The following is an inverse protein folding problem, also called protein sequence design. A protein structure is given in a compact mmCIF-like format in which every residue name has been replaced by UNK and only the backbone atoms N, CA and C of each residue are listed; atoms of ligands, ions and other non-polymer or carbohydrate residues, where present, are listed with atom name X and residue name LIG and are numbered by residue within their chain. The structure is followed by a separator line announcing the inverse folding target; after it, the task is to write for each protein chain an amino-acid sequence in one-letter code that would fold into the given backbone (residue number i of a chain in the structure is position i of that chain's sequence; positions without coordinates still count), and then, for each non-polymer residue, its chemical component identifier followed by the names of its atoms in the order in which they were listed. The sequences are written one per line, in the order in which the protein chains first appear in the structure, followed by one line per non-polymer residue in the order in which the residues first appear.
data_IF_684698555917
#
_entry.id   IF_684698555917
#
_cell.length_a   1.000
_cell.length_b   1.000
_cell.length_c   1.000
_cell.angle_alpha   90.00
_cell.angle_beta   90.00
_cell.angle_gamma   90.00
#
_symmetry.space_group_name_H-M   'P 1'
#
loop_
_entity.id
_entity.type
_entity.pdbx_description
1 polymer ?
#
# COMPACT_ATOMS: atom_id res chain seq x y z
N UNK A 1 -23.19 -9.07 7.38
CA UNK A 1 -22.63 -9.19 6.60
C UNK A 1 -22.54 -10.78 6.64
N UNK A 2 -22.41 -11.60 5.32
CA UNK A 2 -22.37 -12.80 6.04
C UNK A 2 -21.07 -13.43 5.70
N UNK A 3 -20.91 -14.83 6.95
CA UNK A 3 -19.29 -15.52 6.63
C UNK A 3 -18.55 -15.51 5.40
N UNK A 4 -19.36 -15.86 3.79
CA UNK A 4 -18.75 -15.91 3.03
C UNK A 4 -18.34 -14.59 2.71
N UNK A 5 -18.70 -13.68 2.47
CA UNK A 5 -18.22 -12.28 2.15
C UNK A 5 -17.44 -11.50 2.86
N UNK A 6 -17.11 -12.08 4.05
CA UNK A 6 -16.54 -11.76 5.07
C UNK A 6 -14.85 -12.15 4.80
N UNK A 7 -15.10 -13.70 4.37
CA UNK A 7 -13.95 -14.01 3.59
C UNK A 7 -13.42 -13.92 2.95
N UNK A 8 -14.19 -13.50 1.65
CA UNK A 8 -13.92 -13.04 0.27
C UNK A 8 -13.08 -11.82 0.41
N UNK A 9 -13.65 -10.35 0.85
CA UNK A 9 -13.32 -9.49 1.64
C UNK A 9 -11.93 -10.05 1.87
N UNK A 10 -11.47 -10.83 2.78
CA UNK A 10 -10.25 -11.13 3.34
C UNK A 10 -9.48 -11.68 2.34
N UNK A 11 -9.70 -12.89 1.22
CA UNK A 11 -8.99 -13.24 0.44
C UNK A 11 -8.67 -11.80 -0.71
N UNK A 12 -9.20 -10.86 -0.90
CA UNK A 12 -9.00 -9.98 -2.09
C UNK A 12 -7.73 -9.06 -1.41
N UNK A 13 -7.87 -8.86 0.25
CA UNK A 13 -7.16 -8.44 0.64
C UNK A 13 -5.49 -8.97 0.47
N UNK A 14 -5.55 -10.56 1.00
CA UNK A 14 -4.96 -11.21 1.02
C UNK A 14 -4.06 -11.50 -0.29
N UNK A 15 -4.68 -11.40 -1.81
CA UNK A 15 -4.50 -11.57 -2.97
C UNK A 15 -3.78 -10.51 -3.01
N UNK A 16 -4.45 -8.79 -3.36
CA UNK A 16 -3.77 -7.85 -3.42
C UNK A 16 -2.64 -8.05 -2.81
N UNK A 17 -2.03 -7.63 -1.75
CA UNK A 17 -1.46 -7.29 -0.99
C UNK A 17 -0.06 -8.51 -1.52
N UNK A 18 -0.23 -9.79 -1.72
CA UNK A 18 0.72 -10.97 -2.18
C UNK A 18 1.14 -10.50 -3.72
N UNK A 19 -0.14 -9.91 -4.52
CA UNK A 19 0.42 -9.61 -5.75
C UNK A 19 1.38 -8.38 -6.05
N UNK A 20 1.16 -7.34 -4.92
CA UNK A 20 2.30 -5.98 -4.78
C UNK A 20 3.20 -6.53 -4.42
N UNK A 21 3.36 -7.16 -3.76
CA UNK A 21 4.77 -8.03 -3.47
C UNK A 21 5.86 -8.45 -4.20
N UNK A 22 4.99 -9.20 -5.43
CA UNK A 22 5.49 -10.02 -6.64
C UNK A 22 5.98 -8.59 -7.32
N UNK A 23 5.16 -7.44 -7.71
CA UNK A 23 5.18 -6.54 -8.52
C UNK A 23 6.28 -6.02 -8.33
N UNK A 24 6.33 -5.69 -6.89
CA UNK A 24 7.96 -4.77 -6.14
C UNK A 24 9.28 -5.70 -6.27
N UNK A 25 9.02 -7.07 -6.42
CA UNK A 25 10.21 -7.74 -7.03
C UNK A 25 10.97 -7.83 -8.16
N UNK A 26 9.68 -7.37 -9.13
CA UNK A 26 10.11 -7.43 -10.73
C UNK A 26 10.19 -5.71 -11.01
N UNK A 27 10.03 -5.13 -10.04
CA UNK A 27 10.40 -3.51 -10.13
C UNK A 27 11.61 -2.82 -10.84
N UNK A 28 11.43 -2.31 -11.96
CA UNK A 28 12.46 -1.93 -12.95
C UNK A 28 13.51 -0.72 -11.74
N UNK A 29 14.75 -1.00 -11.76
CA UNK A 29 15.80 -0.49 -10.69
C UNK A 29 16.84 0.50 -11.50
N UNK A 30 16.44 0.95 -12.47
CA UNK A 30 17.18 1.64 -13.80
C UNK A 30 15.74 2.00 -14.65
N UNK A 31 15.74 3.47 -15.20
CA UNK A 31 15.28 4.08 -16.35
C UNK A 31 15.95 3.35 -17.45
N UNK A 32 16.63 2.52 -17.66
CA UNK A 32 17.37 2.17 -18.95
C UNK A 32 16.42 1.21 -19.41
N UNK A 33 16.19 1.52 -20.63
CA UNK A 33 15.32 0.38 -21.36
C UNK A 33 15.94 -0.87 -21.89
N UNK A 34 17.49 -1.34 -21.60
CA UNK A 34 18.03 -1.95 -21.98
C UNK A 34 17.84 -3.41 -21.15
N UNK A 35 16.81 -3.98 -21.91
CA UNK A 35 16.53 -5.87 -21.12
C UNK A 35 17.86 -6.58 -21.32
N UNK A 36 18.45 -6.55 -19.91
CA UNK A 36 19.20 -7.26 -19.52
C UNK A 36 19.09 -8.64 -20.11
N UNK A 37 19.22 -9.41 -21.46
CA UNK A 37 19.00 -10.67 -21.78
C UNK A 37 19.65 -11.76 -20.90
N UNK A 38 18.77 -12.37 -19.84
CA UNK A 38 19.60 -13.60 -18.86
C UNK A 38 18.87 -13.64 -17.61
N UNK A 39 18.41 -12.43 -17.07
CA UNK A 39 18.01 -12.79 -15.46
C UNK A 39 16.45 -13.55 -15.50
N UNK A 40 17.12 -14.28 -14.44
CA UNK A 40 15.40 -15.07 -14.59
C UNK A 40 13.93 -14.13 -13.84
N UNK A 41 14.44 -13.07 -13.29
CA UNK A 41 13.34 -11.99 -13.04
C UNK A 41 13.75 -11.01 -13.68
N UNK A 42 13.38 -11.00 -14.85
CA UNK A 42 13.87 -9.76 -15.89
C UNK A 42 12.75 -8.27 -15.24
N UNK A 43 13.10 -7.32 -15.33
CA UNK A 43 12.30 -5.82 -15.32
C UNK A 43 11.27 -6.05 -15.82
N UNK A 44 10.12 -6.26 -15.31
CA UNK A 44 9.05 -5.78 -15.91
C UNK A 44 8.94 -4.25 -16.35
N UNK A 45 8.06 -3.78 -17.65
CA UNK A 45 7.92 -2.43 -18.23
C UNK A 45 7.29 -1.61 -17.13
N UNK A 46 8.06 -0.83 -16.81
CA UNK A 46 7.99 0.19 -16.09
C UNK A 46 6.19 0.82 -15.50
N UNK A 47 5.38 1.01 -16.49
CA UNK A 47 4.02 1.21 -17.19
C UNK A 47 3.09 0.32 -16.90
N UNK A 48 3.59 -1.12 -16.76
CA UNK A 48 3.18 -2.09 -16.22
C UNK A 48 2.77 -3.02 -15.31
N UNK A 49 3.98 -2.68 -14.38
CA UNK A 49 4.14 -2.62 -13.09
C UNK A 49 3.32 -1.87 -12.25
N UNK A 50 3.72 -0.48 -12.70
CA UNK A 50 2.55 0.08 -11.97
C UNK A 50 1.45 0.40 -11.98
N UNK A 51 0.87 -0.02 -13.42
CA UNK A 51 -0.53 0.22 -13.64
C UNK A 51 -1.38 -1.16 -12.68
N UNK A 52 -0.67 -2.11 -12.35
CA UNK A 52 -0.86 -3.25 -11.77
C UNK A 52 -0.80 -3.09 -9.99
N UNK A 53 -0.15 -2.38 -9.82
CA UNK A 53 -0.02 -1.75 -8.44
C UNK A 53 -1.24 -0.97 -7.95
N UNK A 54 -1.71 0.08 -8.69
CA UNK A 54 -2.88 0.95 -8.70
C UNK A 54 -4.28 -0.07 -8.97
N UNK A 55 -3.71 -1.22 -9.35
CA UNK A 55 -5.19 -2.53 -9.97
C UNK A 55 -5.12 -3.02 -8.06
N UNK A 56 -3.74 -3.46 -7.55
CA UNK A 56 -3.84 -4.08 -6.39
C UNK A 56 -4.12 -2.90 -5.19
N UNK A 57 -3.57 -1.68 -4.78
CA UNK A 57 -4.04 -0.78 -4.42
C UNK A 57 -5.97 -0.52 -4.51
N UNK A 58 -6.42 -0.47 -5.64
CA UNK A 58 -7.98 -0.41 -5.75
C UNK A 58 -8.29 -1.93 -4.89
N UNK A 59 -7.74 -2.61 -5.13
CA UNK A 59 -8.63 -4.52 -4.67
C UNK A 59 -8.15 -4.35 -3.01
N UNK A 60 -7.15 -3.55 -2.27
CA UNK A 60 -6.89 -3.22 -1.24
C UNK A 60 -7.90 -2.36 -0.40
N UNK A 61 -8.42 -1.40 -1.36
CA UNK A 61 -9.59 -0.27 -0.68
C UNK A 61 -10.82 -0.83 -0.70
N UNK A 62 -11.25 -1.94 -1.58
CA UNK A 62 -12.26 -2.27 -1.93
C UNK A 62 -12.30 -3.83 -0.43
N UNK A 63 -11.57 -4.51 -0.06
CA UNK A 63 -11.17 -5.35 0.75
C UNK A 63 -11.32 -4.85 1.87
N UNK A 64 -10.52 -3.54 2.42
CA UNK A 64 -10.51 -2.84 3.51
C UNK A 64 -11.91 -2.07 3.61
N UNK A 65 -12.48 -1.64 2.77
CA UNK A 65 -14.14 -1.38 3.24
C UNK A 65 -14.97 -2.60 4.07
N UNK A 66 -14.60 -3.97 3.74
CA UNK A 66 -15.20 -4.74 4.02
C UNK A 66 -15.13 -4.73 6.12
N UNK A 67 -13.47 -4.46 6.19
CA UNK A 67 -12.71 -4.69 7.17
C UNK A 67 -13.67 -3.51 8.34
N UNK A 68 -14.30 -2.21 7.55
CA UNK A 68 -14.64 -1.40 8.17
C UNK A 68 -15.84 -1.54 8.40
N UNK A 69 -16.41 -2.06 7.67
CA UNK A 69 -17.95 -2.95 7.92
C UNK A 69 -17.90 -3.88 9.28
N UNK A 70 -16.97 -4.49 9.23
CA UNK A 70 -16.28 -5.44 10.76
C UNK A 70 -16.33 -4.52 12.06
N UNK A 71 -15.93 -3.63 11.75
CA UNK A 71 -15.26 -2.55 12.97
C UNK A 71 -16.37 -1.97 13.46
N UNK A 72 -17.31 -2.30 12.88
CA UNK A 72 -18.74 -1.04 13.39
C UNK A 72 -18.77 0.50 12.95
N UNK A 73 -18.95 0.39 11.37
CA UNK A 73 -18.49 1.53 10.70
C UNK A 73 -19.45 3.08 11.15
N UNK A 74 -20.18 2.50 12.10
CA UNK A 74 -20.97 3.84 13.09
C UNK A 74 -19.81 4.47 13.77
N UNK A 75 -18.68 3.78 14.53
CA UNK A 75 -17.80 4.10 15.41
C UNK A 75 -17.04 5.02 14.54
N UNK A 76 -16.87 6.60 15.37
CA UNK A 76 -15.87 7.18 14.53
C UNK A 76 -14.46 7.30 14.52
N UNK A 77 -14.13 6.39 15.15
CA UNK A 77 -12.61 5.55 15.19
C UNK A 77 -12.66 4.92 13.55
N UNK A 78 -13.36 3.86 13.35
CA UNK A 78 -13.46 2.99 12.44
C UNK A 78 -13.50 4.35 11.09
N UNK A 79 -14.65 4.86 11.23
CA UNK A 79 -14.78 6.10 10.26
C UNK A 79 -13.26 7.17 9.60
N UNK A 80 -12.64 7.16 11.04
CA UNK A 80 -11.87 8.10 10.59
C UNK A 80 -10.39 7.44 9.99
N UNK A 81 -10.59 6.10 10.62
CA UNK A 81 -9.67 5.12 9.83
C UNK A 81 -9.62 4.76 8.29
N UNK A 82 -10.95 4.32 8.26
CA UNK A 82 -11.60 4.33 6.40
C UNK A 82 -11.11 5.48 5.82
N UNK A 83 -11.57 6.64 6.48
CA UNK A 83 -11.22 7.81 5.60
C UNK A 83 -9.41 7.87 5.44
N UNK A 84 -8.30 7.51 6.33
CA UNK A 84 -7.10 8.28 6.28
C UNK A 84 -6.37 6.84 5.44
N UNK A 85 -6.55 5.84 5.89
CA UNK A 85 -6.34 4.55 4.60
C UNK A 85 -6.98 5.30 3.02
N UNK A 86 -7.79 4.86 2.68
CA UNK A 86 -8.69 5.29 1.89
C UNK A 86 -7.94 6.24 0.91
N UNK A 87 -7.58 7.67 1.81
CA UNK A 87 -6.61 9.05 1.57
C UNK A 87 -5.41 8.36 0.87
N UNK A 88 -4.62 7.44 2.01
CA UNK A 88 -3.55 7.19 1.66
C UNK A 88 -2.91 6.15 0.80
N UNK A 89 -3.75 5.35 0.23
CA UNK A 89 -4.22 4.65 -0.56
C UNK A 89 -4.05 5.22 -2.27
N UNK A 90 -5.20 6.49 -1.91
CA UNK A 90 -5.21 7.18 -3.23
C UNK A 90 -3.69 8.01 -3.60
N UNK A 91 -3.35 8.88 -2.76
CA UNK A 91 -1.85 9.32 -2.59
C UNK A 91 -0.67 8.32 -3.12
N UNK A 92 -0.86 6.40 -2.75
CA UNK A 92 0.15 5.72 -3.27
C UNK A 92 -0.27 5.75 -4.42
N UNK A 93 -1.53 5.83 -5.51
CA UNK A 93 -1.26 5.19 -6.90
C UNK A 93 -1.55 6.90 -7.48
N UNK A 94 -1.82 7.66 -7.10
CA UNK A 94 -1.04 9.15 -7.35
C UNK A 94 0.57 8.89 -7.86
N UNK A 95 1.69 8.72 -6.50
CA UNK A 95 2.62 8.09 -6.69
C UNK A 95 3.02 7.16 -7.67
N UNK A 96 2.22 6.11 -8.01
CA UNK A 96 2.74 5.00 -8.83
C UNK A 96 2.33 5.39 -10.38
N UNK A 97 1.27 6.32 -10.59
CA UNK A 97 0.65 6.99 -11.61
C UNK A 97 1.85 8.15 -12.17
N UNK A 98 2.36 8.89 -11.40
CA UNK A 98 3.61 9.53 -11.29
C UNK A 98 4.61 8.72 -12.29
N UNK A 99 5.01 7.79 -11.24
CA UNK A 99 5.98 7.00 -11.89
C UNK A 99 5.99 6.21 -12.89
N UNK A 100 5.28 5.74 -12.54
CA UNK A 100 4.70 4.80 -14.06
C UNK A 100 4.26 5.29 -15.38
N UNK A 101 3.95 6.22 -15.76
CA UNK A 101 3.53 7.08 -16.70
C UNK A 101 3.76 8.51 -16.92
N UNK A 102 3.54 9.54 -16.03
CA UNK A 102 4.06 10.56 -16.09
C UNK A 102 5.53 10.73 -17.08
N UNK A 103 6.27 10.17 -15.79
CA UNK A 103 7.72 10.02 -16.00
C UNK A 103 8.07 9.44 -17.70
N UNK A 104 8.11 8.64 -17.85
CA UNK A 104 7.61 8.27 -19.59
C UNK A 104 7.44 9.15 -20.29
N UNK A 105 6.18 10.06 -20.18
CA UNK A 105 5.45 10.54 -21.52
C UNK A 105 6.56 11.21 -21.45
N UNK A 106 6.74 12.24 -20.49
CA UNK A 106 8.03 13.27 -20.18
C UNK A 106 9.08 13.04 -21.38
N UNK A 107 9.90 11.93 -20.63
CA UNK A 107 11.32 11.55 -21.49
C UNK A 107 10.65 11.42 -23.20
N UNK A 108 9.83 11.11 -23.36
CA UNK A 108 9.01 10.99 -24.81
C UNK A 108 8.94 11.96 -25.62
N UNK A 109 7.97 13.07 -24.82
CA UNK A 109 7.81 14.30 -25.24
C UNK A 109 8.91 15.39 -25.72
N UNK A 110 10.33 15.17 -25.04
CA UNK A 110 11.08 16.79 -25.50
C UNK A 110 12.46 15.94 -25.65
N UNK A 111 13.36 16.02 -26.64
CA UNK A 111 14.44 15.80 -26.89
C UNK A 111 15.55 17.03 -26.36
N UNK A 112 14.83 17.96 -25.49
CA UNK A 112 15.80 19.01 -24.99
C UNK A 112 16.67 18.54 -23.68
N UNK A 113 17.70 18.39 -23.51
CA UNK A 113 18.29 18.12 -22.12
C UNK A 113 17.92 18.46 -20.54
N UNK A 114 17.99 19.79 -20.94
CA UNK A 114 17.55 20.66 -19.23
C UNK A 114 15.87 20.52 -19.62
N UNK A 115 14.90 20.87 -20.41
CA UNK A 115 13.82 20.33 -20.09
C UNK A 115 13.33 18.97 -19.40
N UNK A 116 14.12 17.91 -19.80
CA UNK A 116 14.16 16.85 -19.40
C UNK A 116 14.81 16.10 -18.02
N UNK A 117 15.39 17.38 -17.14
CA UNK A 117 16.70 17.17 -16.26
C UNK A 117 15.31 18.14 -15.10
N UNK A 118 14.95 19.09 -15.34
CA UNK A 118 13.88 20.06 -14.52
C UNK A 118 12.80 18.95 -14.40
N UNK A 119 12.23 19.26 -15.64
CA UNK A 119 10.94 18.23 -15.49
C UNK A 119 10.86 16.79 -14.95
N UNK A 120 12.07 16.10 -14.77
CA UNK A 120 12.28 14.95 -14.29
C UNK A 120 12.42 15.20 -12.76
N UNK A 121 13.39 16.17 -12.06
CA UNK A 121 13.47 16.20 -10.94
C UNK A 121 12.39 16.95 -10.36
N UNK A 122 10.90 17.74 -10.77
CA UNK A 122 9.65 18.07 -10.50
C UNK A 122 9.05 16.75 -10.56
N UNK A 123 8.82 15.71 -11.51
CA UNK A 123 8.05 14.46 -11.45
C UNK A 123 8.81 13.77 -10.24
N UNK A 124 9.65 13.55 -9.71
CA UNK A 124 10.54 13.15 -8.59
C UNK A 124 9.89 13.48 -7.34
N UNK A 125 10.38 14.47 -7.10
CA UNK A 125 9.33 15.27 -6.05
C UNK A 125 8.27 15.54 -5.93
N UNK A 126 7.49 15.74 -6.76
CA UNK A 126 5.76 15.15 -6.88
C UNK A 126 5.82 13.84 -6.45
N UNK A 127 6.36 12.57 -7.01
CA UNK A 127 6.35 11.43 -6.96
C UNK A 127 6.90 11.05 -4.79
N UNK A 128 7.75 11.73 -4.93
CA UNK A 128 8.25 11.24 -3.19
C UNK A 128 7.52 11.74 -2.30
N UNK A 129 6.54 12.66 -2.67
CA UNK A 129 5.71 13.90 -1.89
C UNK A 129 4.50 12.96 -1.61
N UNK A 130 3.94 12.42 -2.70
CA UNK A 130 2.88 11.64 -3.06
C UNK A 130 2.87 10.43 -1.80
N UNK A 131 3.99 9.68 -2.39
CA UNK A 131 4.54 8.21 -1.21
C UNK A 131 4.43 8.77 -0.03
N UNK A 132 5.39 9.72 0.50
CA UNK A 132 4.78 10.04 1.89
C UNK A 132 4.01 10.47 2.91
N UNK A 133 3.06 11.09 1.77
CA UNK A 133 2.11 11.41 2.86
C UNK A 133 0.73 10.25 2.33
N UNK A 134 1.42 8.76 1.67
CA UNK A 134 0.12 8.03 1.49
C UNK A 134 0.80 7.17 2.17
N UNK A 135 1.91 6.48 2.88
CA UNK A 135 2.33 5.84 3.62
C UNK A 135 1.97 6.84 5.20
N UNK A 136 2.08 7.78 5.15
CA UNK A 136 1.70 8.58 6.95
C UNK A 136 0.15 8.39 6.95
N UNK A 137 -0.45 8.82 5.89
CA UNK A 137 -2.01 8.33 6.34
C UNK A 137 -2.49 6.83 6.27
N UNK A 138 -2.11 5.99 5.25
CA UNK A 138 -2.05 4.56 5.68
C UNK A 138 -1.59 3.90 7.03
N UNK A 139 -0.38 4.61 7.78
CA UNK A 139 0.22 4.63 9.17
C UNK A 139 -0.86 5.13 9.76
N UNK A 140 -1.61 5.86 10.30
CA UNK A 140 -2.39 6.71 11.17
C UNK A 140 -4.08 6.04 10.86
N UNK A 141 -3.88 5.53 9.24
CA UNK A 141 -5.60 4.41 9.55
C UNK A 141 -5.01 3.20 9.96
N UNK A 142 -4.67 2.87 9.94
CA UNK A 142 -4.18 1.49 10.51
C UNK A 142 -4.01 1.78 12.13
N UNK A 143 -3.08 2.64 12.78
CA UNK A 143 -2.94 2.73 13.92
C UNK A 143 -4.39 3.15 14.73
N UNK A 144 -5.55 3.91 14.21
CA UNK A 144 -6.74 4.18 14.20
C UNK A 144 -7.60 3.04 14.27
N UNK A 145 -7.26 1.85 13.43
CA UNK A 145 -8.23 0.85 13.65
C UNK A 145 -7.87 -0.24 14.86
N UNK A 146 -6.31 -0.21 15.24
CA UNK A 146 -5.77 -1.04 16.22
C UNK A 146 -6.72 -1.57 17.18
N UNK A 147 -7.38 -0.48 18.22
CA UNK A 147 -8.36 -0.52 19.03
C UNK A 147 -9.53 -1.81 19.13
N UNK A 148 -10.12 -1.73 17.63
CA UNK A 148 -10.89 -1.98 16.97
C UNK A 148 -10.42 -3.63 16.39
N UNK A 149 -9.60 -4.12 15.77
CA UNK A 149 -8.75 -4.89 15.60
C UNK A 149 -8.13 -5.62 16.92
N UNK A 150 -7.77 -5.50 18.06
CA UNK A 150 -7.09 -5.99 19.34
C UNK A 150 -8.13 -6.87 19.91
N UNK A 151 -9.46 -6.17 19.80
CA UNK A 151 -10.90 -7.22 20.40
C UNK A 151 -11.23 -8.39 19.46
N UNK A 152 -10.98 -8.52 18.57
CA UNK A 152 -11.36 -9.80 17.59
C UNK A 152 -10.71 -10.94 17.67
N UNK A 153 -9.30 -11.11 17.61
CA UNK A 153 -8.59 -12.88 17.70
C UNK A 153 -7.20 -12.21 17.58
N UNK A 154 -6.54 -13.32 17.85
CA UNK A 154 -5.17 -13.50 17.70
C UNK A 154 -4.70 -12.46 16.85
N UNK A 155 -5.04 -13.18 15.50
CA UNK A 155 -4.83 -12.58 14.15
C UNK A 155 -4.96 -10.85 14.40
N UNK A 156 -6.01 -10.54 14.69
CA UNK A 156 -6.49 -9.20 15.10
C UNK A 156 -5.17 -8.32 16.18
N UNK A 157 -4.76 -8.96 16.98
CA UNK A 157 -4.01 -7.97 18.33
C UNK A 157 -2.59 -8.09 17.25
N UNK A 158 -2.21 -9.27 16.48
CA UNK A 158 -1.02 -8.84 15.50
C UNK A 158 -1.35 -7.48 14.32
N UNK A 159 -2.46 -7.84 14.21
CA UNK A 159 -2.46 -6.56 13.12
C UNK A 159 -2.37 -4.93 13.63
N UNK A 160 -3.33 -4.67 15.13
CA UNK A 160 -2.95 -3.82 16.06
C UNK A 160 -1.57 -3.38 16.42
N UNK A 161 -0.75 -4.36 16.69
CA UNK A 161 0.60 -3.84 17.04
C UNK A 161 1.18 -3.41 15.90
N UNK A 162 0.71 -3.98 14.71
CA UNK A 162 1.93 -3.63 13.69
C UNK A 162 1.57 -2.43 12.92
N UNK A 163 -0.22 -2.05 13.31
CA UNK A 163 -0.47 -0.99 12.78
C UNK A 163 0.10 0.22 14.07
N UNK A 164 0.32 0.10 15.28
CA UNK A 164 1.53 0.90 15.75
C UNK A 164 2.72 1.25 15.64
N UNK A 165 3.07 -0.34 15.08
CA UNK A 165 4.63 0.07 14.62
C UNK A 165 4.75 0.50 13.43
N UNK A 166 4.13 0.30 12.61
CA UNK A 166 3.66 1.06 10.86
C UNK A 166 4.18 2.50 10.87
N UNK A 167 2.95 3.15 11.99
CA UNK A 167 3.07 4.72 12.63
C UNK A 167 4.37 5.42 13.78
N UNK A 168 4.93 4.42 14.11
CA UNK A 168 6.01 4.73 14.82
C UNK A 168 7.37 4.52 13.60
N UNK A 169 7.38 3.72 12.85
CA UNK A 169 8.33 3.60 11.50
C UNK A 169 7.91 5.42 10.74
N UNK A 170 6.55 5.46 10.58
CA UNK A 170 6.24 6.54 9.14
C UNK A 170 7.05 8.01 10.21
N UNK A 171 6.48 8.09 11.44
CA UNK A 171 6.72 9.54 12.72
C UNK A 171 8.60 9.41 12.66
N UNK A 172 9.20 8.35 12.91
CA UNK A 172 10.59 8.13 12.68
C UNK A 172 11.06 8.90 11.32
N UNK A 173 10.58 8.07 10.31
CA UNK A 173 10.90 8.66 8.73
C UNK A 173 10.32 10.03 8.84
N UNK A 174 9.80 11.06 9.26
CA UNK A 174 8.94 12.28 8.77
C UNK A 174 10.51 13.12 9.87
N UNK A 175 10.91 12.34 11.33
CA UNK A 175 11.33 13.39 11.79
C UNK A 175 13.18 13.11 11.38
N UNK A 176 13.13 11.95 10.85
CA UNK A 176 14.87 12.29 10.43
C UNK A 176 15.31 12.92 8.86
N UNK A 177 16.35 13.59 8.80
CA UNK A 177 16.58 14.04 7.35
C UNK A 177 16.87 13.20 7.01
N UNK A 178 17.03 12.18 6.34
CA UNK A 178 17.14 10.92 5.46
C UNK A 178 16.55 10.60 4.31
N UNK A 179 15.52 11.60 3.63
CA UNK A 179 14.31 11.18 2.88
C UNK A 179 13.63 10.09 2.64
N UNK A 180 13.01 9.79 1.64
CA UNK A 180 11.97 8.51 1.45
C UNK A 180 12.90 8.21 0.29
N UNK A 181 13.92 7.20 0.84
CA UNK A 181 14.70 6.50 0.54
C UNK A 181 14.37 5.15 -0.11
N UNK A 182 14.48 4.75 -1.17
CA UNK A 182 14.56 3.10 -1.39
C UNK A 182 14.43 1.84 -0.33
N UNK A 183 15.69 2.21 0.83
CA UNK A 183 15.57 1.13 1.89
C UNK A 183 14.29 1.40 2.65
N UNK A 184 13.92 2.71 2.78
CA UNK A 184 12.52 2.82 3.76
C UNK A 184 11.47 2.81 3.30
N UNK A 185 11.16 3.07 1.71
CA UNK A 185 9.92 2.24 0.90
C UNK A 185 9.20 0.82 0.93
N UNK A 186 10.71 0.66 0.85
CA UNK A 186 10.89 -1.16 1.36
C UNK A 186 10.40 -1.80 2.68
N UNK A 187 10.86 -0.78 3.44
CA UNK A 187 10.65 -0.89 4.78
C UNK A 187 9.33 -1.05 4.90
N UNK A 188 8.18 0.38 4.62
CA UNK A 188 7.31 0.68 4.73
C UNK A 188 6.23 0.01 4.26
N UNK A 189 6.51 -0.82 2.74
CA UNK A 189 5.80 -1.43 2.29
C UNK A 189 5.82 -3.17 2.69
N UNK A 190 6.79 -3.88 3.23
CA UNK A 190 7.31 -5.03 3.82
C UNK A 190 6.03 -5.06 5.12
N UNK A 191 6.25 -3.59 5.94
CA UNK A 191 5.60 -3.69 7.08
C UNK A 191 3.71 -3.44 6.86
N UNK A 192 3.58 -2.50 5.74
CA UNK A 192 2.33 -2.32 5.31
C UNK A 192 1.71 -3.64 4.88
N UNK A 193 2.63 -4.76 4.27
CA UNK A 193 1.85 -6.22 3.72
C UNK A 193 1.83 -7.35 5.03
N UNK A 194 3.04 -7.01 5.93
CA UNK A 194 2.50 -7.60 7.34
C UNK A 194 0.89 -7.49 7.66
N UNK A 195 1.16 -6.18 7.88
CA UNK A 195 0.04 -5.45 8.65
C UNK A 195 -1.53 -6.30 7.51
N UNK A 196 -1.71 -5.56 6.64
CA UNK A 196 -2.48 -6.36 5.35
C UNK A 196 -2.81 -7.70 5.71
N UNK A 197 -1.77 -8.54 5.58
CA UNK A 197 -2.02 -9.76 5.48
C UNK A 197 -2.75 -10.32 7.32
N UNK A 198 -2.24 -9.74 7.96
CA UNK A 198 -2.76 -9.86 9.64
C UNK A 198 -3.99 -9.72 9.75
N UNK A 199 -4.49 -8.65 9.04
CA UNK A 199 -5.58 -8.20 8.89
C UNK A 199 -6.83 -8.87 7.77
N UNK A 200 -6.39 -9.64 6.97
CA UNK A 200 -6.66 -10.66 5.54
C UNK A 200 -7.35 -11.87 6.59
N UNK A 201 -6.22 -12.05 7.66
CA UNK A 201 -6.17 -13.42 8.52
C UNK A 201 -7.50 -13.16 9.09
N UNK A 202 -7.70 -11.93 10.33
CA UNK A 202 -8.43 -11.69 10.53
C UNK A 202 -10.09 -11.79 10.70
N UNK A 203 -10.27 -11.96 9.01
CA UNK A 203 -11.26 -11.97 8.17
C UNK A 203 -11.87 -13.77 7.58
N UNK A 204 -10.45 -14.23 7.20
CA UNK A 204 -10.46 -15.45 6.31
C UNK A 204 -10.79 -16.54 7.41
N UNK A 205 -10.29 -16.41 9.06
CA UNK A 205 -10.18 -17.38 10.02
C UNK A 205 -11.69 -17.09 11.34
N UNK A 206 -12.37 -15.83 10.82
CA UNK A 206 -13.62 -15.73 11.47
C UNK A 206 -14.44 -16.42 11.64
N UNK A 207 -15.11 -17.20 12.90
CA UNK A 207 -15.66 -18.14 13.18
C UNK A 207 -16.92 -18.02 12.44
N UNK A 208 -17.84 -18.47 11.86
CA UNK A 208 -19.46 -17.95 11.46
C UNK A 208 -19.96 -18.05 13.00
N UNK A 209 -20.87 -16.54 13.32
CA UNK A 209 -22.01 -16.43 14.90
C UNK A 209 -22.52 -17.89 14.68
N UNK A 210 -22.54 -18.76 15.97
CA UNK A 210 -23.18 -19.85 15.54
C UNK A 210 -22.42 -20.96 15.68
N UNK A 211 -21.45 -21.09 16.39
CA UNK A 211 -20.99 -22.82 16.62
C UNK A 211 -20.48 -22.57 17.85
N UNK A 212 -21.20 -21.56 18.79
CA UNK A 212 -20.45 -21.75 20.35
C UNK A 212 -21.18 -23.04 21.05
N UNK A 213 -20.78 -24.18 20.81
CA UNK A 213 -20.82 -25.00 21.72
C UNK A 213 -20.95 -24.78 23.30
#
# INVERSE_FOLDING_TARGET
MTANQTRADGAIIAAATGLALVLMLHHPTSLSTTHDDGQFLSDWSNGFVHAAMIGCLLALAIGLDGVKRQLDETRILTRTGALLLGAGLLALAGAALVNGFATGRLLASTSDPAVREAGGHTLWALNQSLDALGTVLVALGAATWSPGLWRRSFAGRVAAALGVVILGLALWHTTTDGGFGLQMAVAAMAAFALWSLAVAATMILARPDGEAE
#
